data_IF_154591215397
#
_entry.id   IF_154591215397
#
_cell.length_a   1.000
_cell.length_b   1.000
_cell.length_c   1.000
_cell.angle_alpha   90.00
_cell.angle_beta   90.00
_cell.angle_gamma   90.00
#
_symmetry.space_group_name_H-M   'P 1'
#
loop_
_entity.id
_entity.type
_entity.pdbx_description
1 polymer ?
#
# COMPACT_ATOMS: atom_id res chain seq x y z
N UNK A 1 33.28 -24.60 -2.84
CA UNK A 1 32.99 -23.25 -3.19
C UNK A 1 31.54 -23.59 -3.13
N UNK A 2 30.72 -22.69 -2.92
CA UNK A 2 29.38 -23.11 -2.13
C UNK A 2 28.64 -23.21 -3.77
N UNK A 3 28.00 -24.46 -4.36
CA UNK A 3 27.27 -24.21 -5.75
C UNK A 3 26.41 -23.35 -5.72
N UNK A 4 26.46 -22.59 -7.00
CA UNK A 4 25.50 -21.45 -7.21
C UNK A 4 23.96 -21.70 -7.58
N UNK A 5 23.52 -23.35 -7.26
CA UNK A 5 22.27 -23.49 -8.09
C UNK A 5 21.36 -23.38 -7.43
N UNK A 6 21.34 -23.15 -5.77
CA UNK A 6 20.41 -23.18 -5.17
C UNK A 6 19.35 -21.59 -5.30
N UNK A 7 20.28 -20.42 -5.29
CA UNK A 7 20.21 -19.17 -5.50
C UNK A 7 19.80 -18.54 -6.32
N UNK A 8 19.81 -19.26 -7.84
CA UNK A 8 18.89 -19.22 -9.37
C UNK A 8 17.90 -19.39 -9.07
N UNK A 9 17.41 -20.54 -8.86
CA UNK A 9 15.97 -21.40 -8.30
C UNK A 9 15.70 -20.49 -7.59
N UNK A 10 15.77 -19.69 -6.83
CA UNK A 10 15.00 -19.09 -5.26
C UNK A 10 14.75 -17.57 -6.01
N UNK A 11 15.39 -17.03 -6.96
CA UNK A 11 15.04 -16.14 -7.77
C UNK A 11 13.95 -16.13 -8.60
N UNK A 12 14.06 -17.29 -9.44
CA UNK A 12 13.12 -17.65 -10.42
C UNK A 12 11.69 -18.20 -9.92
N UNK A 13 11.45 -18.55 -8.69
CA UNK A 13 10.73 -18.96 -7.67
C UNK A 13 9.88 -16.89 -7.52
N UNK A 14 10.75 -16.17 -7.20
CA UNK A 14 9.58 -14.71 -7.22
C UNK A 14 9.86 -13.77 -8.65
N UNK A 15 10.08 -14.34 -9.48
CA UNK A 15 9.83 -13.35 -11.04
C UNK A 15 8.31 -13.28 -11.05
N UNK A 16 7.67 -14.53 -10.95
CA UNK A 16 6.15 -13.95 -11.00
C UNK A 16 5.70 -12.93 -10.01
N UNK A 17 6.06 -12.88 -9.09
CA UNK A 17 5.75 -11.80 -7.82
C UNK A 17 6.65 -10.15 -8.18
N UNK A 18 7.20 -10.64 -8.66
CA UNK A 18 8.25 -9.07 -9.33
C UNK A 18 7.86 -8.43 -10.72
N UNK A 19 7.05 -9.92 -10.89
CA UNK A 19 5.89 -9.19 -12.74
C UNK A 19 4.61 -8.43 -11.93
N UNK A 20 4.45 -9.18 -11.45
CA UNK A 20 3.27 -8.49 -10.79
C UNK A 20 3.41 -7.22 -9.76
N UNK A 21 4.42 -7.15 -8.98
CA UNK A 21 4.34 -5.98 -8.40
C UNK A 21 5.23 -4.55 -9.56
N UNK A 22 5.68 -4.68 -10.63
CA UNK A 22 5.84 -4.51 -11.78
C UNK A 22 4.84 -4.01 -12.38
N UNK A 23 3.44 -4.58 -12.19
CA UNK A 23 2.25 -4.36 -12.80
C UNK A 23 1.70 -3.27 -12.13
N UNK A 24 1.39 -3.37 -10.86
CA UNK A 24 1.19 -2.83 -9.88
C UNK A 24 1.67 -1.33 -9.83
N UNK A 25 2.83 -1.52 -10.12
CA UNK A 25 3.71 0.13 -10.06
C UNK A 25 4.04 0.81 -11.60
N UNK A 26 3.37 -0.13 -12.40
CA UNK A 26 2.97 0.76 -13.83
C UNK A 26 1.56 1.29 -13.59
N UNK A 27 0.61 0.56 -13.06
CA UNK A 27 -0.20 1.37 -13.16
C UNK A 27 -0.72 1.96 -12.22
N UNK A 28 0.01 2.08 -11.00
CA UNK A 28 0.06 3.45 -10.42
C UNK A 28 0.81 4.32 -10.83
N UNK A 29 1.56 4.38 -11.48
CA UNK A 29 2.55 5.53 -12.45
C UNK A 29 1.13 6.50 -13.09
N UNK A 30 0.52 5.52 -13.90
CA UNK A 30 -0.07 5.67 -15.08
C UNK A 30 -1.63 6.60 -14.48
N UNK A 31 -2.17 5.81 -13.03
CA UNK A 31 -2.95 6.33 -12.34
C UNK A 31 -2.86 7.95 -12.43
N UNK A 32 -1.36 8.16 -11.77
CA UNK A 32 -1.11 9.09 -10.84
C UNK A 32 -0.73 10.08 -12.11
N UNK A 33 -0.07 9.81 -12.64
CA UNK A 33 -0.19 10.93 -14.39
C UNK A 33 -1.64 11.42 -15.15
N UNK A 34 -2.12 10.11 -15.11
CA UNK A 34 -3.72 10.16 -15.33
C UNK A 34 -4.99 11.59 -14.59
N UNK A 35 -4.16 11.35 -13.15
CA UNK A 35 -4.69 12.12 -12.21
C UNK A 35 -4.45 13.49 -12.16
N UNK A 36 -3.28 13.78 -12.77
CA UNK A 36 -2.36 15.03 -12.44
C UNK A 36 -2.73 15.56 -13.87
N UNK A 37 -3.21 14.92 -15.03
CA UNK A 37 -3.55 16.15 -15.99
C UNK A 37 -4.83 16.37 -16.17
N UNK A 38 -5.80 15.43 -15.39
CA UNK A 38 -7.16 15.58 -15.33
C UNK A 38 -8.15 15.67 -13.62
N UNK A 39 -8.47 16.86 -13.45
CA UNK A 39 -9.08 16.98 -12.12
C UNK A 39 -10.32 15.99 -12.07
N UNK A 40 -10.69 15.55 -13.15
CA UNK A 40 -11.38 13.89 -13.22
C UNK A 40 -11.47 12.98 -13.60
N UNK A 41 -10.97 11.65 -13.49
CA UNK A 41 -11.08 10.65 -14.72
C UNK A 41 -12.19 10.12 -15.44
N UNK A 42 -12.51 10.32 -16.77
CA UNK A 42 -13.96 9.78 -17.13
C UNK A 42 -13.89 8.37 -16.51
N UNK A 43 -15.16 8.35 -15.45
CA UNK A 43 -15.79 6.85 -14.63
C UNK A 43 -15.75 7.39 -13.41
N UNK A 44 -14.63 8.60 -12.70
CA UNK A 44 -14.66 8.93 -11.36
C UNK A 44 -16.10 8.91 -10.51
N UNK A 45 -16.98 9.77 -11.21
CA UNK A 45 -18.21 9.95 -10.70
C UNK A 45 -19.41 8.75 -11.26
N UNK A 46 -19.40 8.06 -12.10
CA UNK A 46 -19.71 6.85 -12.44
C UNK A 46 -19.35 5.59 -11.02
N UNK A 47 -18.44 5.65 -11.03
CA UNK A 47 -17.88 4.66 -9.86
C UNK A 47 -18.40 5.11 -8.09
N UNK A 48 -18.01 6.83 -7.71
CA UNK A 48 -18.43 6.81 -6.85
C UNK A 48 -20.15 6.80 -6.68
N UNK A 49 -20.58 6.84 -7.84
CA UNK A 49 -22.17 6.70 -7.49
C UNK A 49 -22.68 5.28 -7.49
N UNK A 50 -21.87 4.65 -8.58
CA UNK A 50 -22.39 3.23 -8.58
C UNK A 50 -22.02 2.43 -6.58
N UNK A 51 -21.00 3.16 -6.22
CA UNK A 51 -20.19 2.65 -5.03
C UNK A 51 -21.78 3.33 -4.02
N UNK A 52 -21.63 4.32 -4.21
CA UNK A 52 -22.86 5.39 -2.95
C UNK A 52 -24.06 4.86 -3.29
N UNK A 53 -24.64 3.96 -4.17
CA UNK A 53 -25.57 3.39 -5.08
C UNK A 53 -25.50 2.28 -4.30
N UNK A 54 -24.71 0.79 -3.65
CA UNK A 54 -24.03 0.01 -3.37
C UNK A 54 -25.10 -0.04 -1.85
N UNK A 55 -25.83 -1.57 -1.43
CA UNK A 55 -26.03 -1.47 -0.26
C UNK A 55 -25.14 -1.94 0.58
N UNK A 56 -24.61 -0.60 1.21
CA UNK A 56 -23.44 -0.72 1.81
C UNK A 56 -23.94 -0.68 3.62
N UNK A 57 -23.16 -0.81 4.64
CA UNK A 57 -24.04 -1.94 5.55
C UNK A 57 -24.23 -0.52 6.38
N UNK A 58 -24.55 0.99 5.99
CA UNK A 58 -24.82 2.30 6.68
C UNK A 58 -23.26 2.89 7.08
N UNK A 59 -23.78 4.28 7.25
CA UNK A 59 -22.38 4.84 8.38
C UNK A 59 -21.57 4.61 8.86
N UNK A 60 -22.00 3.65 9.82
CA UNK A 60 -21.33 3.15 11.42
C UNK A 60 -20.40 2.70 10.71
N UNK A 61 -20.00 1.43 9.64
CA UNK A 61 -19.25 0.56 9.03
C UNK A 61 -18.44 1.23 8.33
N UNK A 62 -18.85 2.55 7.62
CA UNK A 62 -18.01 3.47 6.68
C UNK A 62 -16.82 4.33 7.83
N UNK A 63 -17.46 4.78 9.00
CA UNK A 63 -16.47 5.07 10.02
C UNK A 63 -15.77 4.14 10.67
N UNK A 64 -15.57 2.80 11.09
CA UNK A 64 -14.92 1.69 11.51
C UNK A 64 -13.84 1.70 10.26
N UNK A 65 -14.06 1.78 9.03
CA UNK A 65 -13.24 0.95 7.63
C UNK A 65 -12.39 2.72 7.96
N UNK A 66 -13.03 3.38 8.07
CA UNK A 66 -11.73 5.05 7.80
C UNK A 66 -11.04 4.79 9.15
N UNK A 67 -11.68 4.74 10.15
CA UNK A 67 -10.78 4.46 11.74
C UNK A 67 -9.67 3.11 11.34
N UNK A 68 -10.32 1.90 10.71
CA UNK A 68 -8.97 0.73 10.98
C UNK A 68 -7.85 1.33 9.66
N UNK A 69 -8.57 2.04 8.07
CA UNK A 69 -7.83 2.82 7.26
C UNK A 69 -6.63 4.15 7.09
N UNK A 70 -6.98 4.49 8.64
CA UNK A 70 -6.10 5.72 8.98
C UNK A 70 -4.67 5.37 8.85
N UNK A 71 -4.03 6.49 8.72
CA UNK A 71 -2.30 5.83 8.96
C UNK A 71 -2.11 6.07 10.04
N UNK A 72 -2.47 6.94 10.87
CA UNK A 72 -2.15 6.72 12.58
C UNK A 72 -2.63 5.07 13.16
N UNK A 73 -3.36 4.77 12.88
CA UNK A 73 -4.18 3.65 12.63
C UNK A 73 -2.99 2.10 12.71
N UNK A 74 -2.82 2.32 11.17
CA UNK A 74 -1.95 1.26 10.92
C UNK A 74 -0.62 1.22 10.98
N UNK A 75 0.00 2.64 11.05
CA UNK A 75 1.38 3.14 11.62
C UNK A 75 1.57 2.45 12.98
N UNK A 76 0.98 2.63 14.18
CA UNK A 76 0.37 2.55 15.44
C UNK A 76 0.37 1.04 15.61
N UNK A 77 -0.50 -0.01 15.12
CA UNK A 77 -0.86 -1.12 14.88
C UNK A 77 0.77 -1.84 14.14
N UNK A 78 0.95 -1.39 13.16
CA UNK A 78 2.07 -1.67 12.73
C UNK A 78 3.65 -1.25 13.27
N UNK A 79 4.17 -0.74 13.89
CA UNK A 79 4.92 -0.16 14.83
C UNK A 79 4.94 -1.76 16.02
N UNK A 80 3.59 -1.13 16.51
CA UNK A 80 3.45 -2.39 18.24
C UNK A 80 3.97 -3.41 17.46
N UNK A 81 3.53 -4.07 16.34
CA UNK A 81 3.52 -5.67 15.88
C UNK A 81 5.24 -5.58 15.50
N UNK A 82 5.82 -4.69 15.34
CA UNK A 82 7.55 -4.81 14.89
C UNK A 82 7.88 -4.82 16.53
N UNK A 83 7.61 -4.08 17.31
CA UNK A 83 8.13 -4.07 18.60
C UNK A 83 7.75 -6.06 19.49
N UNK A 84 6.65 -6.33 19.23
CA UNK A 84 6.07 -7.57 19.28
C UNK A 84 7.27 -8.50 19.12
N UNK A 85 7.62 -8.32 17.68
CA UNK A 85 8.23 -9.28 16.90
C UNK A 85 10.09 -9.14 17.02
N UNK A 86 10.18 -8.06 17.44
CA UNK A 86 11.38 -7.33 17.96
C UNK A 86 11.61 -8.12 19.31
N UNK A 87 10.87 -8.45 20.34
CA UNK A 87 10.54 -8.80 21.31
C UNK A 87 10.46 -10.63 21.63
N UNK A 88 10.28 -11.19 20.60
CA UNK A 88 9.69 -12.40 20.60
C UNK A 88 11.64 -13.08 20.12
N UNK A 89 12.32 -12.12 19.75
CA UNK A 89 13.98 -12.83 18.69
C UNK A 89 13.55 -12.80 17.24
N UNK A 90 12.37 -12.51 16.90
CA UNK A 90 12.47 -12.20 15.24
C UNK A 90 13.22 -10.40 14.57
N UNK A 91 14.30 -10.16 15.28
CA UNK A 91 14.90 -8.69 14.37
C UNK A 91 15.23 -8.76 13.38
N UNK A 92 14.90 -9.76 12.10
CA UNK A 92 14.86 -9.31 10.86
C UNK A 92 13.63 -8.35 10.56
N UNK A 93 12.22 -9.61 10.63
CA UNK A 93 11.25 -9.36 9.83
C UNK A 93 10.48 -7.90 10.64
N UNK A 94 10.95 -8.11 12.50
CA UNK A 94 10.97 -6.77 12.85
C UNK A 94 11.41 -5.35 12.23
N UNK A 95 12.45 -5.39 12.01
CA UNK A 95 13.21 -4.16 11.12
C UNK A 95 12.43 -3.85 9.75
N UNK A 96 12.19 -5.43 8.74
CA UNK A 96 11.49 -5.08 7.75
C UNK A 96 10.21 -4.30 7.52
N UNK A 97 9.69 -4.99 8.84
CA UNK A 97 8.17 -3.88 9.08
C UNK A 97 8.24 -2.65 9.38
N UNK A 98 9.22 -2.45 10.34
CA UNK A 98 9.57 -0.68 10.70
C UNK A 98 9.84 0.32 9.30
N UNK A 99 11.09 -0.39 8.70
CA UNK A 99 11.72 0.14 7.45
C UNK A 99 10.56 0.35 6.54
N UNK A 100 9.43 -0.72 6.10
CA UNK A 100 8.65 -0.84 5.82
C UNK A 100 7.50 0.55 5.81
N UNK A 101 7.07 0.52 6.86
CA UNK A 101 6.45 1.58 7.63
C UNK A 101 6.62 3.04 7.39
N UNK A 102 8.21 2.95 7.61
CA UNK A 102 8.62 4.10 7.82
C UNK A 102 8.40 4.78 6.04
N UNK A 103 8.78 4.01 5.24
CA UNK A 103 9.02 4.09 4.04
C UNK A 103 7.41 4.36 3.16
N UNK A 104 6.62 4.11 3.39
CA UNK A 104 5.30 4.12 3.04
C UNK A 104 4.58 5.15 4.02
N UNK A 105 4.73 5.86 5.15
CA UNK A 105 4.51 7.06 5.88
C UNK A 105 5.11 8.17 4.79
N UNK A 106 6.32 8.18 4.64
CA UNK A 106 7.24 9.22 3.72
C UNK A 106 6.60 9.31 2.58
N UNK A 107 6.18 8.08 2.08
CA UNK A 107 6.17 7.66 0.24
C UNK A 107 4.68 8.72 -0.01
N UNK A 108 3.46 8.17 1.42
CA UNK A 108 2.23 9.06 1.07
C UNK A 108 2.59 10.44 1.10
N UNK A 109 3.07 10.87 2.52
CA UNK A 109 3.44 12.05 2.54
C UNK A 109 3.96 13.15 0.97
N UNK A 110 5.05 12.26 0.57
CA UNK A 110 5.57 13.14 -0.63
C UNK A 110 4.37 12.38 -1.90
N UNK A 111 3.64 11.92 -2.13
CA UNK A 111 2.48 11.70 -3.25
C UNK A 111 1.37 12.79 -3.02
N UNK A 112 1.02 13.00 -1.34
CA UNK A 112 0.15 13.93 -1.63
C UNK A 112 0.79 15.65 -1.69
N UNK A 113 2.20 15.91 -1.32
CA UNK A 113 2.47 17.15 -1.75
C UNK A 113 2.69 17.30 -3.20
N UNK A 114 2.96 16.47 -4.00
CA UNK A 114 3.73 16.43 -5.60
C UNK A 114 1.81 16.52 -6.41
N UNK A 115 0.90 15.67 -6.17
CA UNK A 115 -0.43 15.36 -6.58
C UNK A 115 -1.55 16.76 -6.90
N UNK A 116 -0.84 17.51 -5.11
CA UNK A 116 -1.79 18.32 -4.41
C UNK A 116 -3.21 18.72 -5.25
N UNK A 117 -4.07 17.84 -5.12
CA UNK A 117 -5.32 17.50 -5.64
C UNK A 117 -6.35 17.91 -4.63
N UNK A 118 -7.63 18.82 -5.12
CA UNK A 118 -8.37 19.06 -4.07
C UNK A 118 -9.55 17.72 -3.75
N UNK A 119 -9.80 18.10 -2.08
CA UNK A 119 -11.16 16.87 -1.94
C UNK A 119 -12.62 16.71 -2.34
#
# INVERSE_FOLDING_TARGET
>A
MPSARPVLRELAAHRGMWACWGVVLAAAIALAVLAALDDRLPGDLSATSAVQDWPFPGEPFADVLRLLSGTEVVAGVGAALAVIAWLAGRRRPALALAAGLAVMVLLQFAVKEIVDRPR
#
